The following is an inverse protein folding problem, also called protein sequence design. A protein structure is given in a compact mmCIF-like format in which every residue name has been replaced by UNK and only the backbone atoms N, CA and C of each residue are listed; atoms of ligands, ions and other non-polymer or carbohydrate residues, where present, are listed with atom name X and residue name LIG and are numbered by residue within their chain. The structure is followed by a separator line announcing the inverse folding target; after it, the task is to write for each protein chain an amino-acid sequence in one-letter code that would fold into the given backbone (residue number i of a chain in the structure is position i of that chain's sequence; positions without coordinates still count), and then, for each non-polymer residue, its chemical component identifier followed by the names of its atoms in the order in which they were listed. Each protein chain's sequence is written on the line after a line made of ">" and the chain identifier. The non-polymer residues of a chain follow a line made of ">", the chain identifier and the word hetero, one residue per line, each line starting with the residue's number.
data_IF_287933051669
#
_entry.id   IF_287933051669
#
_cell.length_a   1.000
_cell.length_b   1.000
_cell.length_c   1.000
_cell.angle_alpha   90.00
_cell.angle_beta   90.00
_cell.angle_gamma   90.00
#
_symmetry.space_group_name_H-M   'P 1'
#
loop_
_entity.id
_entity.type
_entity.pdbx_description
1 polymer ?
#
# COMPACT_ATOMS: atom_id res chain seq x y z
N UNK A 1 -34.84 -21.60 -18.95
CA UNK A 1 -34.82 -22.86 -19.95
C UNK A 1 -33.39 -23.57 -19.75
N UNK A 2 -33.06 -24.76 -19.28
CA UNK A 2 -32.00 -25.14 -19.57
C UNK A 2 -31.13 -25.47 -20.40
N UNK A 3 -30.20 -24.96 -20.93
CA UNK A 3 -29.36 -25.63 -21.85
C UNK A 3 -27.54 -26.13 -21.24
N UNK A 4 -27.49 -27.18 -21.33
CA UNK A 4 -26.23 -27.30 -20.68
C UNK A 4 -25.64 -27.82 -22.23
N UNK A 5 -24.10 -28.33 -22.91
CA UNK A 5 -23.39 -28.28 -23.41
C UNK A 5 -22.24 -29.29 -22.74
N UNK A 6 -22.38 -30.61 -22.85
CA UNK A 6 -21.27 -30.93 -22.86
C UNK A 6 -20.08 -31.24 -23.63
N UNK A 7 -19.05 -31.39 -23.53
CA UNK A 7 -17.79 -31.25 -24.59
C UNK A 7 -16.92 -32.46 -24.04
N UNK A 8 -16.30 -33.40 -24.86
CA UNK A 8 -16.27 -34.84 -24.79
C UNK A 8 -14.53 -34.62 -24.23
N UNK A 9 -14.10 -35.60 -23.62
CA UNK A 9 -12.39 -35.64 -23.31
C UNK A 9 -11.61 -36.58 -24.94
N UNK A 10 -10.74 -36.48 -24.92
CA UNK A 10 -10.10 -36.87 -25.66
C UNK A 10 -8.50 -36.94 -25.24
N UNK A 11 -8.54 -38.26 -24.65
CA UNK A 11 -6.83 -38.96 -24.80
C UNK A 11 -6.27 -39.81 -25.78
N UNK A 12 -4.91 -39.18 -25.68
CA UNK A 12 -4.41 -39.59 -26.45
C UNK A 12 -2.38 -40.21 -25.96
N UNK A 13 -2.64 -41.63 -25.65
CA UNK A 13 -1.57 -42.30 -25.49
C UNK A 13 -0.65 -41.74 -26.72
N UNK A 14 0.92 -42.29 -26.34
CA UNK A 14 1.97 -43.33 -26.83
C UNK A 14 2.88 -42.96 -26.56
N UNK A 15 3.81 -43.72 -25.84
CA UNK A 15 4.69 -44.39 -25.75
C UNK A 15 6.00 -44.36 -25.75
N UNK A 16 6.80 -44.67 -24.94
CA UNK A 16 8.17 -45.02 -24.76
C UNK A 16 9.14 -45.73 -25.49
N UNK A 17 10.36 -45.29 -25.53
CA UNK A 17 11.56 -46.11 -25.83
C UNK A 17 12.38 -45.86 -25.04
N UNK A 18 12.72 -46.95 -24.25
CA UNK A 18 14.14 -47.69 -23.58
C UNK A 18 15.36 -47.50 -24.62
N UNK A 19 16.56 -47.16 -24.51
CA UNK A 19 17.82 -48.00 -24.71
C UNK A 19 18.83 -47.36 -23.55
N UNK A 20 19.24 -48.83 -23.07
CA UNK A 20 20.50 -48.89 -21.89
C UNK A 20 22.27 -48.79 -23.14
N UNK A 21 22.86 -48.31 -21.95
CA UNK A 21 24.33 -48.78 -22.14
C UNK A 21 24.79 -49.05 -21.29
N UNK A 22 25.42 -50.37 -20.90
CA UNK A 22 26.32 -50.52 -19.97
C UNK A 22 28.05 -50.48 -20.24
N UNK A 23 28.75 -50.19 -19.28
CA UNK A 23 30.35 -49.97 -19.31
C UNK A 23 30.79 -50.42 -17.99
N UNK A 24 31.12 -51.43 -17.52
CA UNK A 24 31.31 -51.95 -15.97
C UNK A 24 33.08 -51.50 -16.04
N UNK A 25 33.51 -51.34 -14.94
CA UNK A 25 34.58 -52.14 -14.03
C UNK A 25 35.04 -51.20 -13.06
N UNK A 26 35.47 -51.14 -11.95
CA UNK A 26 35.62 -52.20 -11.47
C UNK A 26 37.17 -51.68 -9.91
N UNK A 27 36.86 -52.18 -8.70
CA UNK A 27 37.71 -51.97 -8.19
C UNK A 27 37.55 -50.90 -6.81
N UNK A 28 37.58 -51.44 -5.43
CA UNK A 28 37.72 -51.63 -4.33
C UNK A 28 39.03 -50.32 -3.79
N UNK A 29 38.95 -50.38 -2.71
CA UNK A 29 38.90 -50.42 -1.59
C UNK A 29 38.87 -48.94 -0.52
N UNK A 30 38.33 -48.81 1.22
CA UNK A 30 38.24 -48.81 2.00
C UNK A 30 39.22 -47.34 2.66
N UNK A 31 38.67 -46.30 3.26
CA UNK A 31 38.64 -46.21 4.72
C UNK A 31 38.68 -44.77 4.92
N UNK A 32 37.51 -44.33 5.85
CA UNK A 32 37.62 -43.61 6.95
C UNK A 32 37.44 -41.89 6.73
N UNK A 33 36.03 -41.35 7.15
CA UNK A 33 36.22 -40.74 8.71
C UNK A 33 36.69 -38.58 8.16
N UNK A 34 35.60 -38.25 8.42
CA UNK A 34 35.33 -36.87 8.60
C UNK A 34 34.25 -35.99 7.97
N UNK A 35 33.35 -35.68 8.91
CA UNK A 35 32.46 -35.17 8.68
C UNK A 35 32.64 -33.98 8.01
N UNK A 36 32.27 -33.49 6.68
CA UNK A 36 32.59 -31.28 6.32
C UNK A 36 30.82 -31.57 6.15
N UNK A 37 30.65 -30.14 7.29
CA UNK A 37 29.48 -29.38 6.90
C UNK A 37 29.73 -29.11 5.45
N UNK A 38 29.20 -29.34 4.58
CA UNK A 38 28.59 -29.03 3.36
C UNK A 38 27.68 -27.65 3.67
N UNK A 39 28.23 -26.18 3.48
CA UNK A 39 27.90 -25.48 3.44
C UNK A 39 26.72 -25.05 2.01
N UNK A 40 26.09 -25.06 2.20
CA UNK A 40 24.91 -24.69 1.08
C UNK A 40 25.72 -23.63 -0.12
N UNK A 41 26.30 -24.09 -1.49
CA UNK A 41 26.77 -23.23 -1.90
C UNK A 41 25.96 -22.28 -2.95
N UNK A 42 26.43 -20.83 -2.69
CA UNK A 42 25.84 -19.65 -3.07
C UNK A 42 25.86 -20.31 -4.91
N UNK A 43 24.26 -20.76 -5.23
CA UNK A 43 24.36 -20.77 -6.31
C UNK A 43 24.89 -19.09 -7.63
N UNK A 44 26.13 -19.60 -8.18
CA UNK A 44 27.12 -18.30 -9.49
C UNK A 44 26.07 -17.63 -9.29
N UNK A 45 26.37 -16.32 -8.62
CA UNK A 45 25.74 -14.30 -9.04
C UNK A 45 26.11 -14.99 -11.13
N UNK A 46 24.89 -15.14 -11.71
CA UNK A 46 24.93 -14.53 -13.28
C UNK A 46 25.67 -13.62 -13.44
N UNK A 47 26.33 -13.50 -14.49
CA UNK A 47 27.11 -12.29 -15.23
C UNK A 47 25.92 -10.88 -15.41
N UNK A 48 26.25 -10.18 -14.66
CA UNK A 48 24.89 -8.90 -14.57
C UNK A 48 25.55 -7.63 -16.19
N UNK A 49 24.71 -8.69 -17.18
CA UNK A 49 24.41 -7.95 -18.33
C UNK A 49 23.26 -8.31 -19.39
N UNK A 50 23.23 -7.77 -20.27
CA UNK A 50 22.24 -8.50 -21.38
C UNK A 50 21.03 -6.81 -21.13
N UNK A 51 19.81 -6.99 -21.48
CA UNK A 51 18.71 -6.14 -22.28
C UNK A 51 17.37 -6.68 -20.88
N UNK A 52 17.00 -5.75 -20.30
CA UNK A 52 16.06 -5.90 -19.36
C UNK A 52 14.57 -4.66 -19.50
N UNK A 53 13.69 -5.30 -19.88
CA UNK A 53 12.79 -4.90 -19.74
C UNK A 53 11.86 -4.48 -18.09
N UNK A 54 11.52 -2.96 -18.25
CA UNK A 54 10.77 -2.95 -16.51
C UNK A 54 9.44 -2.51 -16.88
N UNK A 55 8.44 -2.82 -16.13
CA UNK A 55 7.00 -2.45 -16.15
C UNK A 55 7.04 -1.23 -15.37
N UNK A 56 6.30 -0.88 -15.48
CA UNK A 56 5.98 0.61 -13.91
C UNK A 56 4.75 1.48 -14.64
N UNK A 57 3.83 1.77 -13.67
CA UNK A 57 2.94 2.52 -13.77
C UNK A 57 3.28 3.96 -13.09
N UNK A 58 4.81 4.54 -13.24
CA UNK A 58 5.11 5.65 -13.01
C UNK A 58 5.26 6.42 -14.70
N UNK A 59 4.23 6.30 -15.19
CA UNK A 59 4.61 7.19 -16.41
C UNK A 59 4.83 8.67 -16.52
N UNK A 60 4.50 9.36 -15.65
CA UNK A 60 4.99 10.58 -15.31
C UNK A 60 7.03 11.04 -14.78
N UNK A 61 7.21 9.54 -15.24
CA UNK A 61 8.99 9.61 -14.34
C UNK A 61 9.76 9.37 -15.91
N UNK A 62 9.31 8.05 -16.56
CA UNK A 62 9.94 7.57 -17.57
C UNK A 62 10.79 8.40 -18.12
N UNK A 63 10.82 10.01 -18.45
CA UNK A 63 11.66 10.60 -19.44
C UNK A 63 12.33 11.98 -18.72
N UNK A 64 12.32 11.40 -16.97
CA UNK A 64 13.01 12.00 -16.07
C UNK A 64 13.67 11.62 -15.31
N UNK A 65 12.96 11.24 -14.35
CA UNK A 65 13.97 10.31 -12.78
C UNK A 65 14.40 9.05 -13.28
N UNK A 66 13.61 8.29 -13.85
CA UNK A 66 13.96 6.58 -14.51
C UNK A 66 14.71 6.92 -15.40
N UNK A 67 14.91 7.74 -16.32
CA UNK A 67 15.91 7.84 -17.27
C UNK A 67 17.20 8.31 -16.58
N UNK A 68 17.15 9.26 -15.56
CA UNK A 68 18.55 8.99 -15.14
C UNK A 68 19.06 8.04 -14.27
N UNK A 69 18.19 7.11 -13.57
CA UNK A 69 18.56 5.53 -12.85
C UNK A 69 18.77 5.03 -13.80
N UNK A 70 18.08 4.62 -14.95
CA UNK A 70 18.57 4.17 -16.64
C UNK A 70 19.90 4.25 -16.81
N UNK A 71 20.12 5.58 -16.16
CA UNK A 71 21.93 5.91 -17.12
C UNK A 71 22.97 5.48 -15.96
N UNK A 72 22.41 6.08 -14.83
CA UNK A 72 23.38 5.66 -13.59
C UNK A 72 23.54 3.90 -13.24
N UNK A 73 22.28 3.19 -13.68
CA UNK A 73 22.72 1.81 -13.59
C UNK A 73 23.72 1.00 -14.96
N UNK A 74 23.21 1.51 -16.30
CA UNK A 74 24.14 1.32 -17.18
C UNK A 74 25.43 1.75 -17.35
N UNK A 75 25.70 2.75 -16.41
CA UNK A 75 27.15 3.07 -16.11
C UNK A 75 28.39 2.15 -15.40
N UNK A 76 26.85 1.86 -14.02
CA UNK A 76 27.85 1.27 -13.11
C UNK A 76 28.00 -0.30 -14.01
N UNK A 77 27.15 -0.96 -14.45
CA UNK A 77 26.82 -2.39 -14.82
C UNK A 77 27.30 -2.31 -16.18
N UNK A 78 28.55 -1.96 -17.16
CA UNK A 78 28.39 -2.26 -18.62
C UNK A 78 28.30 -3.06 -19.17
N UNK A 79 27.50 -3.25 -20.37
CA UNK A 79 26.73 -4.39 -20.86
C UNK A 79 25.86 -4.56 -20.68
N UNK A 80 24.83 -3.81 -19.71
CA UNK A 80 23.15 -4.01 -19.01
C UNK A 80 22.90 -3.10 -20.30
N UNK A 81 21.14 -2.73 -20.36
CA UNK A 81 20.59 -1.88 -21.06
C UNK A 81 19.19 -2.62 -20.23
N UNK A 82 18.47 -1.18 -19.79
CA UNK A 82 17.40 -0.52 -19.61
C UNK A 82 15.95 -0.37 -20.12
N UNK A 83 15.30 -0.89 -20.39
CA UNK A 83 13.78 -0.89 -21.07
C UNK A 83 12.51 -0.01 -20.54
N UNK A 84 12.43 1.21 -20.20
CA UNK A 84 10.56 0.96 -19.72
C UNK A 84 9.92 1.18 -20.36
N UNK A 85 8.68 -0.19 -19.67
CA UNK A 85 7.62 0.10 -20.73
C UNK A 85 6.27 0.34 -19.45
N UNK A 86 6.23 1.42 -19.57
CA UNK A 86 5.11 2.34 -18.80
C UNK A 86 3.51 2.33 -18.98
N UNK A 87 2.69 2.22 -18.20
CA UNK A 87 1.15 2.44 -18.33
C UNK A 87 0.30 2.64 -17.44
N UNK A 88 -0.64 3.21 -18.02
CA UNK A 88 -1.57 4.21 -16.93
C UNK A 88 -2.55 2.94 -16.47
N UNK A 89 -3.37 2.14 -17.23
CA UNK A 89 -3.88 1.10 -16.38
C UNK A 89 -2.97 0.18 -15.64
N UNK A 90 -2.30 0.19 -14.88
CA UNK A 90 -1.13 -0.58 -14.49
C UNK A 90 -1.77 -2.10 -14.27
N UNK A 91 -2.34 -1.81 -13.02
CA UNK A 91 -3.45 -3.34 -12.73
C UNK A 91 -4.11 -4.37 -13.69
N UNK A 92 -5.25 -3.68 -14.52
CA UNK A 92 -5.23 -4.43 -15.71
C UNK A 92 -4.56 -5.06 -16.75
N UNK A 93 -3.59 -3.68 -17.23
CA UNK A 93 -2.51 -4.26 -18.10
C UNK A 93 -1.90 -5.59 -17.71
N UNK A 94 -1.19 -5.47 -16.35
CA UNK A 94 0.13 -6.67 -16.29
C UNK A 94 -1.04 -7.72 -16.17
N UNK A 95 -2.11 -7.22 -14.89
CA UNK A 95 -3.01 -8.91 -15.09
C UNK A 95 -3.41 -9.90 -16.41
N UNK A 96 -3.61 -9.06 -17.00
CA UNK A 96 -3.88 -9.88 -18.94
C UNK A 96 -2.74 -10.05 -19.62
N UNK A 97 -1.39 -9.38 -19.23
CA UNK A 97 0.15 -10.05 -19.25
C UNK A 97 0.38 -11.04 -18.79
N UNK A 98 0.03 -11.73 -17.73
CA UNK A 98 0.87 -12.39 -16.53
C UNK A 98 -0.11 -13.62 -17.36
N UNK A 99 -1.11 -13.65 -17.91
CA UNK A 99 -1.67 -15.05 -18.32
C UNK A 99 -0.73 -15.33 -19.66
N UNK A 100 -0.35 -14.59 -20.17
CA UNK A 100 0.65 -14.72 -21.69
C UNK A 100 2.09 -14.92 -21.31
N UNK A 101 2.28 -14.93 -19.97
CA UNK A 101 4.09 -14.59 -19.65
C UNK A 101 4.87 -13.49 -20.04
N UNK A 102 4.46 -12.57 -20.66
CA UNK A 102 4.96 -11.07 -21.49
C UNK A 102 4.68 -10.13 -20.59
N UNK A 103 5.72 -10.35 -19.16
CA UNK A 103 5.55 -9.13 -18.25
C UNK A 103 6.53 -8.48 -17.72
N UNK A 104 7.60 -8.12 -18.47
CA UNK A 104 8.97 -8.10 -18.96
C UNK A 104 9.61 -9.05 -17.84
N UNK A 105 11.01 -8.74 -17.49
CA UNK A 105 11.95 -9.12 -16.77
C UNK A 105 11.91 -8.24 -15.54
N UNK A 106 11.98 -7.53 -15.12
CA UNK A 106 11.02 -6.53 -13.36
C UNK A 106 9.83 -5.93 -14.05
N UNK A 107 8.73 -5.98 -13.04
CA UNK A 107 7.65 -5.49 -13.07
C UNK A 107 7.17 -5.32 -11.41
N UNK A 108 6.32 -4.61 -11.08
CA UNK A 108 5.41 -4.47 -9.68
C UNK A 108 4.11 -4.87 -9.93
N UNK A 109 4.36 -6.01 -8.37
CA UNK A 109 3.23 -7.11 -8.11
C UNK A 109 1.75 -6.04 -8.36
N UNK A 110 0.94 -7.04 -9.38
CA UNK A 110 -0.74 -6.04 -9.13
C UNK A 110 -1.13 -6.91 -7.62
N UNK A 111 -1.87 -5.67 -7.14
CA UNK A 111 -2.76 -5.93 -5.93
C UNK A 111 -4.10 -7.45 -6.16
N UNK A 112 -3.84 -7.52 -7.71
CA UNK A 112 -4.82 -8.40 -7.63
C UNK A 112 -3.91 -10.22 -7.68
N UNK A 113 -3.03 -10.59 -7.54
CA UNK A 113 -2.36 -11.43 -7.12
C UNK A 113 -2.30 -11.84 -6.06
N UNK A 114 -3.04 -12.99 -5.33
CA UNK A 114 -3.30 -13.80 -4.22
C UNK A 114 -1.42 -14.01 -3.74
N UNK A 115 -1.24 -14.03 -2.61
CA UNK A 115 0.23 -14.05 -2.03
C UNK A 115 0.36 -15.30 -2.18
N UNK A 116 -0.32 -16.65 -2.27
CA UNK A 116 0.22 -18.19 -2.50
C UNK A 116 0.19 -18.36 -3.82
N UNK A 117 0.12 -17.50 -4.51
CA UNK A 117 0.07 -17.19 -6.07
C UNK A 117 1.21 -16.44 -6.38
N UNK A 118 2.09 -16.03 -5.95
CA UNK A 118 3.32 -15.49 -6.12
C UNK A 118 4.16 -15.96 -6.66
N UNK A 119 4.55 -17.18 -6.45
CA UNK A 119 5.23 -18.44 -6.65
C UNK A 119 5.63 -18.64 -8.38
N UNK A 120 3.85 -18.48 -9.27
CA UNK A 120 3.45 -18.62 -10.07
C UNK A 120 3.92 -17.38 -11.09
N UNK A 121 4.38 -16.81 -10.66
CA UNK A 121 5.09 -15.32 -11.77
C UNK A 121 6.16 -14.71 -11.21
N UNK A 122 6.61 -14.70 -9.69
CA UNK A 122 7.87 -14.45 -9.54
C UNK A 122 8.75 -15.25 -9.02
N UNK A 123 9.87 -15.03 -9.74
CA UNK A 123 11.23 -15.41 -8.89
C UNK A 123 11.53 -14.85 -6.80
N UNK A 124 12.14 -15.80 -6.57
CA UNK A 124 12.28 -15.70 -5.32
C UNK A 124 13.41 -14.83 -5.33
N UNK A 125 13.42 -13.98 -3.94
CA UNK A 125 14.05 -13.06 -3.86
C UNK A 125 14.91 -13.13 -2.73
N UNK A 126 14.87 -14.34 -1.81
CA UNK A 126 15.02 -14.45 -0.53
C UNK A 126 14.27 -14.92 0.58
N UNK A 127 14.89 -15.57 1.48
CA UNK A 127 13.88 -15.20 2.79
C UNK A 127 13.86 -13.98 3.98
N UNK A 128 12.91 -14.04 4.69
CA UNK A 128 11.98 -13.36 5.32
C UNK A 128 13.83 -13.08 6.15
N UNK A 129 14.28 -14.08 6.71
CA UNK A 129 15.41 -13.63 7.46
C UNK A 129 16.58 -13.20 7.08
N UNK A 130 17.08 -13.96 5.42
CA UNK A 130 18.02 -13.50 4.68
C UNK A 130 17.94 -12.07 4.41
N UNK A 131 16.37 -11.28 3.82
CA UNK A 131 16.38 -10.18 3.56
C UNK A 131 16.19 -9.36 4.72
N UNK A 132 15.49 -9.43 5.82
CA UNK A 132 15.97 -9.12 7.20
C UNK A 132 17.39 -8.21 7.74
N UNK A 133 18.30 -8.45 6.76
CA UNK A 133 19.82 -8.06 7.16
C UNK A 133 19.82 -6.67 6.71
N UNK A 134 19.24 -6.60 5.61
CA UNK A 134 19.47 -4.99 4.68
C UNK A 134 17.90 -4.44 4.91
N UNK A 135 16.54 -4.87 4.49
CA UNK A 135 15.34 -4.31 4.61
C UNK A 135 14.76 -4.41 5.85
N UNK A 136 14.07 -3.32 6.40
CA UNK A 136 13.24 -3.24 7.53
C UNK A 136 11.81 -4.82 7.00
N UNK A 137 11.98 -5.54 8.23
CA UNK A 137 11.55 -7.33 8.42
C UNK A 137 10.09 -6.80 7.92
N UNK A 138 9.42 -6.09 8.55
CA UNK A 138 7.98 -5.92 8.33
C UNK A 138 7.34 -5.41 7.10
N UNK A 139 8.02 -4.89 5.84
CA UNK A 139 7.42 -4.57 4.99
C UNK A 139 8.03 -5.63 4.00
N UNK A 140 8.41 -6.71 4.78
CA UNK A 140 8.52 -8.11 3.53
C UNK A 140 8.09 -9.41 3.79
N UNK A 141 7.28 -8.98 4.64
CA UNK A 141 5.88 -9.74 4.53
C UNK A 141 4.36 -9.32 3.53
N UNK A 142 4.41 -8.20 2.86
CA UNK A 142 3.24 -8.17 2.03
C UNK A 142 3.44 -8.89 0.51
N UNK A 143 4.84 -9.08 0.41
CA UNK A 143 4.37 -9.95 -1.05
C UNK A 143 5.52 -11.00 -0.70
N UNK A 144 5.35 -12.12 0.54
CA UNK A 144 6.02 -13.17 0.65
C UNK A 144 4.87 -14.25 0.67
N UNK A 145 5.00 -15.55 0.67
CA UNK A 145 4.48 -16.98 0.53
C UNK A 145 5.43 -17.90 1.42
N UNK A 146 5.06 -18.79 2.90
CA UNK A 146 5.61 -19.39 2.97
C UNK A 146 7.10 -19.36 3.68
N UNK A 147 7.57 -17.97 3.59
CA UNK A 147 9.11 -17.36 4.25
C UNK A 147 9.76 -17.01 2.85
N UNK A 148 9.14 -17.34 1.58
CA UNK A 148 10.09 -16.61 0.56
C UNK A 148 9.13 -15.17 0.06
N UNK A 149 9.96 -14.29 0.20
CA UNK A 149 10.18 -12.97 -0.34
C UNK A 149 9.79 -12.97 -2.37
N UNK A 150 9.14 -12.46 -2.58
CA UNK A 150 8.93 -12.28 -4.11
C UNK A 150 8.86 -11.03 -4.69
N UNK A 151 8.88 -9.90 -3.91
CA UNK A 151 8.54 -8.56 -4.23
C UNK A 151 9.22 -7.75 -3.01
N UNK A 152 9.83 -6.61 -3.38
CA UNK A 152 10.56 -5.57 -2.61
C UNK A 152 9.46 -4.43 -2.79
N UNK A 153 9.17 -3.66 -2.26
CA UNK A 153 8.71 -2.35 -2.11
C UNK A 153 9.47 -1.42 -2.57
N UNK A 154 8.88 -0.42 -3.23
CA UNK A 154 9.57 0.27 -4.23
C UNK A 154 10.12 1.64 -3.03
N UNK A 155 9.34 1.59 -2.37
CA UNK A 155 9.34 2.56 -1.01
C UNK A 155 7.95 2.55 0.32
N UNK A 156 7.53 3.25 0.88
CA UNK A 156 6.50 2.80 1.97
C UNK A 156 5.97 4.29 2.21
N UNK A 157 4.67 4.37 2.34
CA UNK A 157 3.77 5.30 2.39
C UNK A 157 3.37 5.44 3.58
N UNK A 158 3.01 6.59 4.81
CA UNK A 158 1.89 6.43 5.59
C UNK A 158 0.42 6.69 4.76
N UNK A 159 -0.13 5.72 5.08
CA UNK A 159 -0.99 4.87 4.97
C UNK A 159 -2.42 6.40 4.28
N UNK A 160 -2.44 7.14 5.23
CA UNK A 160 -3.45 8.00 5.45
C UNK A 160 -2.88 9.12 6.67
N UNK A 161 -3.53 10.44 6.50
CA UNK A 161 -2.83 11.57 7.65
C UNK A 161 -3.70 12.84 7.14
N UNK A 162 -3.04 13.68 7.51
CA UNK A 162 -3.76 15.04 6.93
C UNK A 162 -2.99 15.97 6.02
N UNK A 163 -3.11 15.88 5.11
CA UNK A 163 -2.23 16.63 4.23
C UNK A 163 -2.95 18.31 4.48
N UNK A 164 -1.97 19.68 4.88
CA UNK A 164 -2.97 20.75 4.72
C UNK A 164 -1.65 21.74 4.43
N UNK A 165 -2.43 23.20 4.39
CA UNK A 165 -1.72 24.58 4.15
C UNK A 165 -1.04 25.22 5.28
N UNK A 166 0.08 24.88 5.79
CA UNK A 166 0.71 25.52 6.80
C UNK A 166 0.17 27.30 6.63
N UNK A 167 0.14 27.81 6.35
CA UNK A 167 0.09 28.87 6.23
C UNK A 167 -1.22 29.35 6.52
N UNK A 168 -2.89 28.35 6.01
CA UNK A 168 -4.00 28.78 6.76
C UNK A 168 -3.71 28.24 8.04
N UNK A 169 -3.28 27.25 8.79
CA UNK A 169 -3.36 26.98 10.05
C UNK A 169 -2.93 28.11 10.97
N UNK A 170 -1.53 28.87 10.26
CA UNK A 170 -0.80 29.50 10.98
C UNK A 170 -1.28 30.93 11.31
N UNK A 171 -2.01 31.41 9.83
CA UNK A 171 -2.55 32.51 9.73
C UNK A 171 -4.29 32.61 10.88
N UNK A 172 -4.86 31.50 10.93
CA UNK A 172 -5.88 31.13 11.96
C UNK A 172 -5.20 30.95 13.29
N UNK A 173 -3.84 31.13 13.74
CA UNK A 173 -3.80 30.86 15.18
C UNK A 173 -3.25 29.45 15.33
N UNK A 174 -3.38 28.77 14.49
CA UNK A 174 -3.29 27.02 14.79
C UNK A 174 -1.80 27.05 14.46
N UNK A 175 -0.76 27.08 15.60
CA UNK A 175 0.77 27.13 15.99
C UNK A 175 1.41 25.40 16.35
N UNK A 176 0.23 25.01 16.87
CA UNK A 176 0.60 23.36 17.28
C UNK A 176 -0.13 22.12 16.15
N UNK A 177 0.30 21.07 15.89
CA UNK A 177 -0.37 20.48 15.20
C UNK A 177 -1.50 19.64 15.98
N UNK A 178 -2.61 19.40 15.61
CA UNK A 178 -3.48 18.83 16.49
C UNK A 178 -3.68 17.34 16.64
N UNK A 179 -3.87 17.26 18.21
CA UNK A 179 -3.40 15.46 18.31
C UNK A 179 -4.57 15.27 18.72
N UNK A 180 -5.83 15.32 19.18
CA UNK A 180 -6.94 14.97 19.18
C UNK A 180 -8.40 15.40 18.13
N UNK A 181 -8.69 14.84 17.90
CA UNK A 181 -10.31 14.98 16.87
C UNK A 181 -10.90 16.54 17.59
N UNK A 182 -10.90 16.68 18.57
CA UNK A 182 -11.52 17.92 19.10
C UNK A 182 -10.50 19.21 18.90
N UNK A 183 -9.03 18.56 19.33
CA UNK A 183 -8.16 19.81 18.64
C UNK A 183 -8.37 19.80 16.89
N UNK A 184 -8.66 19.26 16.61
CA UNK A 184 -8.00 18.90 15.02
C UNK A 184 -10.00 20.30 14.56
N UNK A 185 -11.12 19.69 15.01
CA UNK A 185 -12.54 20.59 14.75
C UNK A 185 -12.33 21.60 15.41
N UNK A 186 -11.78 22.08 16.06
CA UNK A 186 -10.98 23.72 16.91
C UNK A 186 -10.32 24.32 16.16
N UNK A 187 -9.31 23.59 15.78
CA UNK A 187 -8.28 24.47 14.40
C UNK A 187 -9.24 24.79 13.19
N UNK A 188 -10.10 23.55 12.69
CA UNK A 188 -11.39 23.94 11.41
C UNK A 188 -11.70 25.31 11.92
N UNK A 189 -12.20 25.16 13.08
CA UNK A 189 -13.33 26.34 13.43
C UNK A 189 -12.83 27.62 13.52
N UNK A 190 -11.46 27.69 14.04
CA UNK A 190 -10.46 28.80 13.56
C UNK A 190 -10.26 29.26 12.34
N UNK A 191 -9.97 28.72 11.56
CA UNK A 191 -9.94 28.63 10.11
C UNK A 191 -11.34 29.38 9.55
N UNK A 192 -11.95 28.87 9.88
CA UNK A 192 -13.68 29.45 9.08
C UNK A 192 -13.96 30.77 9.92
N UNK A 193 -13.71 31.03 11.45
CA UNK A 193 -13.87 32.54 11.87
C UNK A 193 -13.17 33.03 11.44
N UNK A 194 -11.81 33.07 10.92
CA UNK A 194 -10.94 34.03 10.17
C UNK A 194 -11.21 34.42 8.77
N UNK A 195 -11.82 33.53 7.87
CA UNK A 195 -12.49 33.73 6.89
C UNK A 195 -11.67 33.75 5.75
N UNK A 196 -10.51 33.62 5.60
CA UNK A 196 -9.46 33.99 4.67
C UNK A 196 -9.24 32.64 3.76
N UNK A 197 -9.70 31.63 4.37
CA UNK A 197 -10.01 30.31 3.88
C UNK A 197 -11.54 30.04 3.06
N UNK A 198 -11.37 29.65 1.98
CA UNK A 198 -13.04 29.12 1.95
C UNK A 198 -13.08 27.58 2.41
N UNK A 199 -12.12 26.65 2.12
CA UNK A 199 -12.76 25.34 2.94
C UNK A 199 -12.19 24.81 4.42
N UNK A 200 -12.17 25.09 5.39
CA UNK A 200 -11.37 24.80 6.31
C UNK A 200 -10.76 23.62 5.89
N UNK A 201 -11.99 22.81 5.62
CA UNK A 201 -11.34 20.88 5.31
C UNK A 201 -12.12 20.57 3.56
N UNK A 202 -11.65 19.94 3.01
CA UNK A 202 -11.91 19.52 1.63
C UNK A 202 -12.21 17.94 1.74
N UNK A 203 -13.68 17.61 1.29
CA UNK A 203 -13.68 15.95 1.51
C UNK A 203 -13.20 15.49 0.19
N UNK A 204 -13.57 15.56 -1.10
CA UNK A 204 -13.17 15.00 -1.75
C UNK A 204 -14.18 14.01 -2.42
N UNK A 205 -15.04 14.07 -1.91
CA UNK A 205 -15.94 13.17 -1.88
C UNK A 205 -16.83 12.53 -2.92
N UNK A 206 -16.85 13.25 -4.26
CA UNK A 206 -17.13 13.25 -5.41
C UNK A 206 -16.44 11.80 -6.00
N UNK A 207 -15.16 11.93 -5.72
CA UNK A 207 -13.48 11.14 -6.10
C UNK A 207 -14.01 9.97 -4.91
N UNK A 208 -14.20 8.65 -5.46
CA UNK A 208 -15.22 8.28 -3.96
C UNK A 208 -14.16 6.95 -3.42
N UNK A 209 -12.80 7.19 -4.21
CA UNK A 209 -11.38 6.15 -4.08
C UNK A 209 -10.61 7.28 -2.84
N UNK A 210 -11.19 8.74 -2.99
CA UNK A 210 -10.32 9.61 -1.63
C UNK A 210 -11.08 9.14 -0.60
N UNK A 211 -12.68 9.05 -0.08
CA UNK A 211 -13.35 8.46 0.77
C UNK A 211 -12.60 7.06 1.47
N UNK A 212 -11.89 6.11 1.02
CA UNK A 212 -10.93 5.15 0.72
C UNK A 212 -10.04 5.94 1.60
N UNK A 213 -9.55 6.41 1.45
CA UNK A 213 -8.29 6.58 2.34
C UNK A 213 -8.16 7.22 3.90
N UNK A 214 -9.71 7.61 3.96
CA UNK A 214 -10.05 7.37 5.95
C UNK A 214 -9.70 6.05 6.13
N UNK A 215 -10.13 4.73 5.64
CA UNK A 215 -9.58 3.48 6.37
C UNK A 215 -8.24 3.68 6.54
N UNK A 216 -7.89 3.81 5.87
CA UNK A 216 -5.75 3.86 5.80
C UNK A 216 -6.00 4.49 7.50
N UNK A 217 -6.59 5.58 7.71
CA UNK A 217 -6.53 5.70 9.51
C UNK A 217 -7.04 4.85 10.28
N UNK A 218 -7.62 4.26 9.99
CA UNK A 218 -8.11 3.04 11.05
C UNK A 218 -6.96 1.93 11.64
N UNK A 219 -6.22 1.51 10.83
CA UNK A 219 -4.70 0.92 11.13
C UNK A 219 -4.15 1.16 11.90
N UNK A 220 -3.53 0.17 12.73
CA UNK A 220 -2.51 0.93 13.70
C UNK A 220 -2.83 2.05 14.57
N UNK A 221 -4.41 2.67 14.56
CA UNK A 221 -4.88 3.44 15.28
C UNK A 221 -4.35 3.42 17.18
N UNK A 222 -4.46 1.97 17.31
CA UNK A 222 -4.33 2.05 19.01
C UNK A 222 -2.93 1.13 19.01
N UNK A 223 -1.84 1.47 17.72
CA UNK A 223 -0.57 0.65 17.74
C UNK A 223 -0.70 -0.98 17.94
N UNK A 224 -1.44 -1.26 17.72
CA UNK A 224 -1.59 -2.69 17.69
C UNK A 224 -1.49 -2.86 15.96
N UNK A 225 -0.39 -3.63 15.71
CA UNK A 225 -0.06 -4.27 14.04
C UNK A 225 -0.65 -4.71 13.50
N UNK A 226 -1.49 -5.95 14.47
CA UNK A 226 -2.19 -6.69 13.42
C UNK A 226 -3.63 -6.53 14.09
N UNK A 227 -4.30 -5.55 14.86
CA UNK A 227 -5.72 -5.17 14.78
C UNK A 227 -6.71 -5.49 13.55
N UNK A 228 -6.47 -4.86 12.85
CA UNK A 228 -7.34 -5.17 11.62
C UNK A 228 -7.41 -6.86 11.11
N UNK A 229 -6.64 -7.62 11.10
CA UNK A 229 -6.22 -9.32 10.36
C UNK A 229 -6.39 -9.81 11.74
N UNK A 230 -6.34 -9.82 13.10
CA UNK A 230 -6.56 -10.61 13.90
C UNK A 230 -7.74 -9.97 14.76
N UNK A 231 -7.52 -8.63 15.77
CA UNK A 231 -8.81 -8.44 16.57
C UNK A 231 -9.98 -8.07 15.61
N UNK A 232 -10.19 -7.36 14.85
CA UNK A 232 -11.07 -7.04 13.91
C UNK A 232 -12.04 -8.20 13.34
N UNK A 233 -11.17 -9.21 12.67
CA UNK A 233 -11.26 -10.33 12.08
C UNK A 233 -12.45 -11.31 12.95
N UNK A 234 -12.15 -10.98 14.33
CA UNK A 234 -12.76 -12.11 15.05
C UNK A 234 -13.93 -11.23 16.35
N UNK A 235 -13.82 -9.83 15.87
CA UNK A 235 -14.85 -8.96 16.61
C UNK A 235 -16.17 -8.94 15.87
N UNK A 236 -17.47 -9.09 16.77
CA UNK A 236 -18.28 -8.82 15.65
C UNK A 236 -19.11 -7.19 15.97
N UNK A 237 -18.24 -6.38 16.67
CA UNK A 237 -19.04 -5.36 16.71
C UNK A 237 -17.52 -4.10 16.84
N UNK A 238 -16.96 -4.47 15.54
CA UNK A 238 -15.72 -3.78 15.35
C UNK A 238 -15.94 -2.06 15.25
N UNK A 239 -17.53 -1.76 14.92
CA UNK A 239 -17.78 -0.09 14.55
C UNK A 239 -18.52 0.60 15.83
N UNK A 240 -18.03 -0.57 17.03
CA UNK A 240 -18.91 0.25 18.54
C UNK A 240 -18.38 1.54 18.45
N UNK A 241 -18.48 2.08 19.45
CA UNK A 241 -18.12 3.54 20.10
C UNK A 241 -16.43 3.48 20.91
N UNK A 242 -15.74 4.08 20.43
CA UNK A 242 -14.38 4.17 20.59
C UNK A 242 -13.66 3.42 19.96
N UNK A 243 -13.68 2.24 19.30
CA UNK A 243 -13.24 1.84 18.21
C UNK A 243 -12.17 2.37 16.85
N UNK A 244 -11.60 1.83 16.60
CA UNK A 244 -10.54 2.62 15.12
C UNK A 244 -11.56 3.36 14.43
N UNK A 245 -12.87 2.60 13.75
CA UNK A 245 -13.43 2.63 12.68
C UNK A 245 -14.12 3.75 13.06
N UNK A 246 -15.06 3.42 14.49
CA UNK A 246 -15.85 4.65 14.73
C UNK A 246 -15.30 5.78 15.23
N UNK A 247 -14.09 5.94 15.67
CA UNK A 247 -13.37 7.39 16.04
C UNK A 247 -12.88 8.22 15.02
N UNK A 248 -12.78 7.27 13.85
CA UNK A 248 -12.25 7.68 12.27
C UNK A 248 -13.22 8.48 11.56
N UNK A 249 -14.45 7.72 11.34
CA UNK A 249 -15.57 7.83 10.48
C UNK A 249 -16.47 9.21 11.72
N UNK A 250 -16.44 8.98 13.03
CA UNK A 250 -17.03 9.98 13.51
C UNK A 250 -16.48 11.65 13.48
N UNK A 251 -15.35 11.52 13.24
CA UNK A 251 -14.73 13.38 12.71
C UNK A 251 -14.91 13.35 11.32
N UNK A 252 -15.00 12.58 10.41
CA UNK A 252 -15.82 12.82 9.02
C UNK A 252 -17.15 13.33 9.37
N UNK A 253 -17.76 12.67 10.39
CA UNK A 253 -18.89 13.06 10.15
C UNK A 253 -19.28 14.85 10.78
N UNK A 254 -18.42 14.59 12.47
CA UNK A 254 -18.66 15.87 12.57
C UNK A 254 -18.19 17.04 11.77
N UNK A 255 -17.09 16.78 10.83
CA UNK A 255 -16.46 18.31 9.82
C UNK A 255 -17.79 18.72 9.25
N UNK A 256 -18.65 17.50 8.93
CA UNK A 256 -19.59 18.13 7.52
C UNK A 256 -20.88 18.72 8.38
N UNK A 257 -21.32 17.91 9.49
CA UNK A 257 -22.42 18.45 10.51
C UNK A 257 -21.96 19.83 11.09
N UNK A 258 -21.04 20.08 11.55
CA UNK A 258 -20.55 21.70 12.13
C UNK A 258 -20.31 22.33 10.61
N UNK A 259 -20.22 21.61 9.23
CA UNK A 259 -20.36 22.84 8.10
C UNK A 259 -19.08 23.08 8.27
N UNK A 260 -17.81 22.39 8.43
CA UNK A 260 -16.61 23.14 8.42
C UNK A 260 -15.85 22.18 7.29
N UNK A 261 -16.48 22.10 6.21
CA UNK A 261 -15.89 21.79 4.72
C UNK A 261 -16.58 22.43 3.58
N UNK A 262 -16.31 22.27 2.50
CA UNK A 262 -16.97 22.46 1.45
C UNK A 262 -18.61 22.83 1.41
N UNK A 263 -19.23 23.79 0.69
CA UNK A 263 -20.72 23.82 1.08
C UNK A 263 -21.86 22.86 0.33
N UNK A 264 -21.01 21.64 -0.78
CA UNK A 264 -21.36 20.47 -1.50
C UNK A 264 -20.33 19.89 -1.50
N UNK A 265 -20.43 18.92 -0.67
CA UNK A 265 -19.43 17.72 -1.06
C UNK A 265 -19.39 16.95 -1.84
N UNK A 266 -20.58 16.56 -2.60
CA UNK A 266 -20.78 15.71 -3.78
C UNK A 266 -20.40 16.34 -5.13
N UNK A 267 -19.87 17.63 -4.89
CA UNK A 267 -19.40 17.82 -6.14
C UNK A 267 -17.55 18.41 -6.43
N UNK A 268 -16.92 17.64 -5.72
CA UNK A 268 -15.44 17.90 -5.00
C UNK A 268 -14.62 17.08 -6.22
N UNK A 269 -13.63 17.55 -6.39
CA UNK A 269 -12.58 16.74 -7.69
C UNK A 269 -11.19 17.12 -6.72
N UNK A 270 -10.35 15.25 -7.08
CA UNK A 270 -9.13 15.62 -6.57
C UNK A 270 -8.22 16.39 -7.26
N UNK A 271 -8.01 16.61 -8.63
CA UNK A 271 -7.28 17.38 -9.70
C UNK A 271 -7.43 18.83 -8.99
N UNK A 272 -8.08 19.64 -8.98
CA UNK A 272 -8.40 20.71 -8.71
C UNK A 272 -8.29 21.18 -7.12
N UNK A 273 -8.66 19.98 -6.43
CA UNK A 273 -7.59 19.97 -5.04
C UNK A 273 -6.56 20.54 -4.40
N UNK A 274 -5.73 20.11 -5.58
CA UNK A 274 -4.18 20.52 -5.29
C UNK A 274 -3.56 22.12 -5.68
N UNK A 275 -4.29 22.20 -6.51
CA UNK A 275 -4.51 24.09 -6.56
C UNK A 275 -4.80 24.35 -5.34
N UNK A 276 -5.96 24.36 -5.40
CA UNK A 276 -7.02 25.07 -4.06
C UNK A 276 -5.99 24.81 -3.05
N UNK A 277 -5.53 23.74 -2.53
CA UNK A 277 -4.87 24.06 -1.51
C UNK A 277 -3.84 24.68 -1.23
N UNK A 278 -2.90 24.33 -2.52
CA UNK A 278 -1.54 24.97 -2.41
C UNK A 278 -1.79 26.59 -2.36
N UNK A 279 -3.15 27.29 -2.95
CA UNK A 279 -3.26 28.37 -2.89
C UNK A 279 -3.74 29.17 -1.30
N UNK A 280 -4.22 28.06 -0.48
CA UNK A 280 -4.99 28.38 0.71
C UNK A 280 -6.31 28.40 0.68
N UNK A 281 -7.09 28.38 -0.52
CA UNK A 281 -8.99 27.96 -0.90
C UNK A 281 -8.98 26.93 -0.18
N UNK A 282 -8.18 25.74 0.10
CA UNK A 282 -8.23 24.92 0.81
C UNK A 282 -7.44 24.37 2.12
N UNK A 283 -7.91 24.31 2.96
CA UNK A 283 -7.18 24.38 4.23
C UNK A 283 -6.43 22.94 4.91
N UNK A 284 -7.75 22.10 4.53
CA UNK A 284 -6.63 20.25 4.66
C UNK A 284 -7.89 19.37 4.31
N UNK A 285 -7.14 17.96 4.12
CA UNK A 285 -7.64 17.27 3.61
C UNK A 285 -7.31 15.83 3.92
N UNK A 286 -7.91 14.57 4.21
CA UNK A 286 -7.43 13.55 4.35
C UNK A 286 -6.64 13.00 3.19
N UNK A 287 -5.63 12.20 3.46
CA UNK A 287 -4.56 11.75 2.30
C UNK A 287 -3.22 11.07 2.71
N UNK A 288 -3.38 9.89 1.70
CA UNK A 288 -1.97 9.42 1.87
C UNK A 288 -0.88 10.28 1.97
N UNK A 289 0.58 9.71 2.67
CA UNK A 289 1.77 10.73 2.28
C UNK A 289 2.10 10.96 1.03
N UNK A 290 1.63 9.56 -0.06
CA UNK A 290 2.45 10.46 -1.70
C UNK A 290 1.85 11.28 -2.06
N UNK A 291 0.63 11.89 -1.57
CA UNK A 291 -0.01 13.21 -2.47
C UNK A 291 1.12 14.41 -1.80
N UNK A 292 1.75 14.44 -0.84
CA UNK A 292 2.41 15.47 -0.36
C UNK A 292 3.20 16.07 -1.59
N UNK A 293 3.91 15.37 -2.57
CA UNK A 293 4.65 15.58 -3.40
C UNK A 293 4.20 16.02 -4.51
N UNK A 294 2.66 15.89 -5.36
CA UNK A 294 2.01 16.22 -5.83
C UNK A 294 1.13 17.40 -5.56
N UNK A 295 0.77 18.24 -3.96
CA UNK A 295 0.65 19.29 -3.64
C UNK A 295 1.88 20.25 -3.76
N UNK A 296 2.92 19.85 -3.37
CA UNK A 296 4.05 20.45 -3.44
C UNK A 296 4.44 21.23 -4.96
N UNK A 297 4.59 20.11 -5.74
CA UNK A 297 4.22 20.28 -7.06
C UNK A 297 3.53 21.33 -7.85
N UNK A 298 1.74 21.34 -7.13
CA UNK A 298 0.82 22.30 -7.50
C UNK A 298 1.06 23.59 -7.18
N UNK A 299 1.50 23.52 -5.78
CA UNK A 299 2.29 25.13 -5.27
C UNK A 299 3.72 25.56 -6.08
N UNK A 300 4.36 24.93 -6.77
CA UNK A 300 5.53 25.53 -7.52
C UNK A 300 4.82 25.81 -8.72
N UNK A 301 3.79 25.63 -9.29
CA UNK A 301 3.06 25.65 -10.45
C UNK A 301 1.93 26.80 -10.03
N UNK A 302 1.74 26.91 -9.32
CA UNK A 302 1.03 28.46 -8.56
C UNK A 302 1.47 29.35 -8.25
N UNK A 303 2.75 29.25 -8.29
CA UNK A 303 3.78 30.62 -7.60
C UNK A 303 3.72 30.62 -6.72
N UNK A 304 3.60 29.69 -5.38
CA UNK A 304 3.40 29.74 -4.02
C UNK A 304 4.65 28.84 -3.92
N UNK A 305 4.64 28.80 -2.10
CA UNK A 305 6.29 28.18 -1.86
C UNK A 305 5.81 26.46 -1.40
N UNK A 306 6.32 25.52 -2.24
CA UNK A 306 6.04 24.56 -1.87
C UNK A 306 5.93 23.87 0.22
N UNK A 307 6.93 24.87 0.70
CA UNK A 307 7.06 24.88 1.98
C UNK A 307 6.08 24.63 3.16
N UNK A 308 4.88 25.22 2.41
CA UNK A 308 3.38 26.03 2.80
C UNK A 308 2.26 24.30 2.92
N UNK A 309 2.95 23.62 2.12
CA UNK A 309 2.69 22.49 1.98
C UNK A 309 2.95 21.15 3.35
N UNK A 310 2.24 21.16 4.52
CA UNK A 310 2.46 20.32 5.36
C UNK A 310 1.66 18.69 5.18
N UNK A 311 2.01 17.95 5.83
CA UNK A 311 1.74 16.57 6.47
C UNK A 311 1.52 15.86 8.22
N UNK A 312 0.61 15.93 8.40
CA UNK A 312 0.52 15.93 10.01
C UNK A 312 -0.31 14.13 10.64
N UNK A 313 -0.02 13.61 11.32
CA UNK A 313 -0.66 12.36 11.43
C UNK A 313 -1.82 12.96 11.52
N UNK A 314 -2.70 11.46 11.49
CA UNK A 314 -4.09 11.84 11.51
C UNK A 314 -4.43 11.98 13.30
N UNK A 315 -5.21 12.90 14.17
CA UNK A 315 -5.33 13.52 15.23
C UNK A 315 -6.52 12.52 16.03
N UNK A 316 -5.63 11.74 16.31
CA UNK A 316 -5.97 10.51 17.30
C UNK A 316 -5.00 10.46 18.51
N UNK A 317 -5.19 10.82 19.79
CA UNK A 317 -3.96 10.21 20.84
C UNK A 317 -4.70 8.71 21.24
N UNK A 318 -3.72 7.74 21.18
CA UNK A 318 -3.97 6.35 21.75
C UNK A 318 -4.16 6.39 23.53
N UNK A 319 -4.85 5.98 23.99
CA UNK A 319 -4.79 5.51 25.54
C UNK A 319 -3.93 5.59 26.18
N UNK A 320 -3.14 5.45 26.05
CA UNK A 320 -1.17 5.34 26.02
C UNK A 320 -0.71 6.61 26.45
N UNK A 321 -0.87 7.61 25.37
CA UNK A 321 -0.70 9.06 25.33
C UNK A 321 -0.04 8.88 23.74
N UNK A 322 0.25 7.85 23.27
CA UNK A 322 1.07 8.20 21.43
C UNK A 322 0.46 8.47 21.21
N UNK A 323 0.64 8.99 19.54
CA UNK A 323 0.06 9.12 18.31
C UNK A 323 0.84 7.58 17.52
N UNK A 324 -0.38 6.63 16.79
CA UNK A 324 0.16 5.89 15.88
C UNK A 324 -0.49 6.21 14.48
N UNK A 325 0.54 5.61 13.83
CA UNK A 325 0.28 5.99 12.42
C UNK A 325 0.57 4.54 11.40
N UNK A 326 -0.23 4.14 10.40
CA UNK A 326 -0.20 3.10 9.65
C UNK A 326 1.09 3.59 8.72
N UNK A 327 1.94 2.83 8.36
CA UNK A 327 2.38 2.95 6.75
C UNK A 327 2.55 0.96 5.93
N UNK A 328 2.86 1.41 4.66
CA UNK A 328 2.57 0.54 4.03
C UNK A 328 3.86 0.04 2.85
N UNK A 329 3.86 -0.64 2.32
CA UNK A 329 4.93 -0.75 1.49
C UNK A 329 4.20 -0.10 0.28
N UNK A 330 4.75 0.15 -0.58
CA UNK A 330 4.22 0.90 -2.35
C UNK A 330 4.46 -0.23 -3.17
N UNK A 331 4.15 -0.16 -5.02
CA UNK A 331 4.22 -1.43 -5.41
C UNK A 331 5.41 -1.97 -5.21
N UNK A 332 5.69 -3.02 -5.47
CA UNK A 332 6.74 -4.07 -4.70
C UNK A 332 7.45 -4.43 -6.15
N UNK A 333 8.54 -4.01 -6.21
CA UNK A 333 9.21 -4.89 -7.32
C UNK A 333 9.29 -6.06 -7.39
N UNK A 334 9.20 -6.98 -8.82
CA UNK A 334 9.06 -8.35 -8.35
C UNK A 334 9.90 -8.55 -9.46
N UNK A 335 10.72 -10.20 -9.97
CA UNK A 335 11.33 -10.53 -11.25
C UNK A 335 10.63 -11.33 -11.59
N UNK A 336 10.54 -11.35 -13.05
CA UNK A 336 9.52 -12.58 -13.75
C UNK A 336 10.10 -13.56 -14.30
N UNK A 337 9.41 -15.07 -12.98
CA UNK A 337 9.89 -15.95 -13.10
C UNK A 337 10.25 -17.18 -14.41
N UNK A 338 10.13 -16.28 -15.59
CA UNK A 338 10.24 -16.68 -16.90
C UNK A 338 11.36 -15.91 -17.62
N UNK A 339 12.34 -14.73 -16.72
CA UNK A 339 13.18 -13.50 -17.20
C UNK A 339 14.74 -15.02 -17.52
N UNK A 340 15.00 -14.40 -18.55
CA UNK A 340 16.48 -15.09 -19.05
C UNK A 340 17.47 -14.01 -18.22
N UNK A 341 17.07 -13.15 -18.17
CA UNK A 341 17.96 -12.04 -17.40
C UNK A 341 17.76 -11.78 -15.86
N UNK A 342 16.92 -12.60 -15.12
CA UNK A 342 17.35 -12.47 -13.20
C UNK A 342 18.41 -12.06 -12.91
N UNK A 343 19.41 -12.60 -13.15
CA UNK A 343 20.72 -11.97 -12.28
C UNK A 343 21.15 -10.14 -12.45
N UNK A 344 20.63 -9.75 -13.51
CA UNK A 344 20.43 -8.45 -14.58
C UNK A 344 18.85 -7.77 -13.71
N UNK A 345 18.38 -8.36 -13.45
CA UNK A 345 17.21 -8.20 -12.54
C UNK A 345 17.05 -7.74 -11.52
N UNK A 346 17.75 -8.37 -10.96
CA UNK A 346 18.17 -8.62 -9.61
C UNK A 346 19.01 -7.26 -9.26
N UNK A 347 20.00 -7.35 -10.26
CA UNK A 347 20.89 -6.58 -9.70
C UNK A 347 20.13 -4.58 -9.70
N UNK A 348 19.25 -4.44 -10.47
CA UNK A 348 18.67 -3.36 -10.94
C UNK A 348 17.91 -2.80 -9.77
N UNK A 349 17.17 -4.40 -9.30
CA UNK A 349 15.83 -3.79 -7.48
C UNK A 349 17.25 -3.61 -6.77
N UNK A 350 18.01 -4.38 -6.38
CA UNK A 350 19.15 -4.04 -5.80
C UNK A 350 19.28 -2.62 -5.65
N UNK A 351 19.42 -1.93 -6.95
CA UNK A 351 20.34 -0.77 -7.13
C UNK A 351 19.15 0.44 -7.25
N UNK A 352 17.56 0.16 -7.35
CA UNK A 352 16.92 0.97 -7.24
C UNK A 352 16.69 1.34 -6.05
N UNK A 353 16.66 0.26 -4.55
CA UNK A 353 16.08 0.39 -3.63
C UNK A 353 17.68 0.93 -2.32
N UNK A 354 18.46 0.64 -2.68
CA UNK A 354 19.76 0.76 -1.77
C UNK A 354 20.61 2.23 -2.12
N UNK A 355 20.42 2.04 -3.99
CA UNK A 355 21.59 3.60 -4.36
C UNK A 355 20.59 4.59 -5.31
N UNK A 356 19.62 4.43 -5.91
CA UNK A 356 19.19 5.07 -6.64
C UNK A 356 18.87 6.49 -6.02
N UNK A 357 18.30 6.40 -4.57
CA UNK A 357 17.64 7.34 -3.73
C UNK A 357 15.73 7.36 -4.35
N UNK A 358 15.54 6.77 -5.32
CA UNK A 358 14.09 6.87 -5.75
C UNK A 358 13.08 7.10 -4.46
N UNK A 359 13.44 6.26 -3.32
CA UNK A 359 12.54 6.12 -2.09
C UNK A 359 12.17 7.89 -1.72
N UNK A 360 13.65 8.41 -0.75
CA UNK A 360 14.00 9.88 -0.72
C UNK A 360 13.38 11.06 -1.88
N UNK A 361 13.70 10.32 -3.28
CA UNK A 361 13.45 11.86 -3.98
C UNK A 361 11.67 11.54 -4.20
N UNK A 362 10.97 10.60 -3.96
CA UNK A 362 9.80 10.66 -4.05
C UNK A 362 8.94 11.03 -3.15
N UNK A 363 9.88 11.02 -1.75
CA UNK A 363 9.32 11.42 -0.47
C UNK A 363 8.77 10.21 0.35
N UNK A 364 8.82 9.01 -0.21
CA UNK A 364 8.67 8.17 0.30
C UNK A 364 9.88 7.51 1.57
N UNK A 365 9.10 6.95 2.59
CA UNK A 365 9.91 6.16 3.27
C UNK A 365 10.59 4.82 2.41
N UNK A 366 11.69 4.97 2.80
CA UNK A 366 13.09 3.94 2.32
C UNK A 366 12.49 2.55 3.24
N UNK A 367 12.74 1.58 2.53
CA UNK A 367 12.32 0.18 3.35
C UNK A 367 13.79 -0.51 3.72
N UNK A 368 14.94 -0.03 3.11
CA UNK A 368 16.19 -0.30 3.64
C UNK A 368 16.58 0.30 5.01
N UNK A 369 16.87 -0.87 5.88
CA UNK A 369 16.88 -0.53 7.58
C UNK A 369 17.96 0.83 7.89
N UNK A 370 17.70 1.67 8.27
CA UNK A 370 18.82 2.96 9.00
C UNK A 370 18.65 3.77 8.15
N UNK A 371 17.58 4.27 7.09
CA UNK A 371 17.36 4.69 6.00
C UNK A 371 16.97 6.11 7.02
N UNK A 372 17.39 7.47 6.50
CA UNK A 372 16.39 8.72 6.91
C UNK A 372 15.00 8.85 6.60
N UNK A 373 14.71 9.36 7.72
CA UNK A 373 12.85 9.83 7.45
C UNK A 373 12.85 10.71 6.28
N UNK A 374 11.81 10.96 5.51
CA UNK A 374 12.01 11.87 4.13
C UNK A 374 11.14 12.73 4.90
N UNK A 375 12.28 14.31 3.88
CA UNK A 375 11.58 15.85 4.93
C UNK A 375 10.25 16.01 4.91
N UNK A 376 9.34 15.14 3.89
CA UNK A 376 7.76 15.39 3.87
C UNK A 376 7.52 14.67 4.79
N UNK A 377 7.81 13.98 6.18
CA UNK A 377 7.49 13.13 7.21
C UNK A 377 7.93 13.83 8.72
N UNK A 378 8.54 14.98 8.38
CA UNK A 378 9.14 15.71 9.43
C UNK A 378 7.92 16.03 10.65
N UNK A 379 6.60 16.67 10.22
CA UNK A 379 5.67 16.65 11.42
C UNK A 379 5.60 15.23 12.17
N UNK A 380 6.23 13.65 11.53
CA UNK A 380 5.75 12.93 12.52
C UNK A 380 7.08 12.28 13.11
N UNK A 381 7.76 12.79 13.64
CA UNK A 381 8.87 12.46 14.22
C UNK A 381 8.56 11.85 15.36
N UNK A 382 7.56 12.76 16.09
CA UNK A 382 7.33 11.98 17.17
C UNK A 382 5.85 11.24 17.41
N UNK A 383 5.41 10.52 15.91
CA UNK A 383 4.83 9.65 15.84
C UNK A 383 4.67 8.45 16.28
N UNK A 384 4.54 7.14 16.77
CA UNK A 384 4.80 5.80 16.39
C UNK A 384 4.18 5.28 15.23
N UNK A 385 5.12 4.59 14.14
CA UNK A 385 4.87 4.07 13.15
C UNK A 385 4.81 2.61 13.28
N UNK A 386 3.43 2.33 13.07
CA UNK A 386 2.76 0.94 12.90
C UNK A 386 3.19 0.21 11.37
N UNK A 387 3.53 -0.70 11.18
CA UNK A 387 3.19 -1.44 9.77
C UNK A 387 2.87 -2.98 9.93
N UNK A 388 1.76 -2.67 9.30
CA UNK A 388 1.01 -3.94 9.71
C UNK A 388 1.42 -5.40 9.44
N UNK A 389 1.25 -5.97 10.26
CA UNK A 389 1.77 -7.42 10.55
C UNK A 389 0.73 -8.60 9.71
N UNK A 390 1.20 -9.63 9.43
CA UNK A 390 0.53 -10.62 8.66
C UNK A 390 -0.40 -11.07 9.79
N UNK A 391 -1.22 -11.45 9.07
CA UNK A 391 -2.71 -12.68 9.78
C UNK A 391 -1.78 -13.53 10.70
N UNK A 392 -2.16 -13.74 12.32
CA UNK A 392 -1.90 -15.38 13.19
C UNK A 392 -2.32 -16.34 11.69
N UNK A 393 -1.48 -17.22 11.76
CA UNK A 393 -2.06 -18.27 11.04
C UNK A 393 -3.39 -19.10 11.50
N UNK A 394 -4.23 -18.84 12.23
CA UNK A 394 -5.65 -19.20 12.35
C UNK A 394 -6.47 -18.20 11.65
N UNK A 395 -6.07 -16.76 11.29
CA UNK A 395 -7.19 -15.91 11.26
C UNK A 395 -6.41 -15.63 9.40
N UNK A 396 -5.40 -16.04 9.28
CA UNK A 396 -5.16 -16.06 7.31
C UNK A 396 -5.92 -15.83 6.31
N UNK A 397 -6.25 -15.14 5.86
CA UNK A 397 -7.53 -14.48 4.94
C UNK A 397 -9.04 -14.31 5.41
N UNK A 398 -9.06 -14.35 6.70
CA UNK A 398 -10.05 -14.37 7.20
C UNK A 398 -11.09 -12.84 7.62
N UNK A 399 -9.97 -11.90 7.62
CA UNK A 399 -10.35 -10.37 7.81
C UNK A 399 -11.25 -10.27 6.38
N UNK A 400 -10.77 -10.67 4.95
CA UNK A 400 -10.68 -10.64 3.77
C UNK A 400 -12.43 -11.55 3.29
N UNK A 401 -12.40 -12.24 4.19
CA UNK A 401 -13.59 -13.23 4.03
C UNK A 401 -14.74 -12.58 4.53
N UNK A 402 -14.50 -12.17 5.82
CA UNK A 402 -15.40 -11.30 6.76
C UNK A 402 -16.14 -10.29 5.92
N UNK A 403 -14.87 -9.54 5.14
CA UNK A 403 -15.16 -8.04 4.38
C UNK A 403 -16.20 -8.67 3.33
N UNK A 404 -15.64 -9.13 3.08
CA UNK A 404 -16.07 -9.76 1.71
C UNK A 404 -18.14 -9.99 1.68
N UNK A 405 -17.85 -11.11 2.52
CA UNK A 405 -19.15 -11.73 3.43
C UNK A 405 -20.08 -10.40 3.40
N UNK A 406 -19.87 -9.36 4.02
CA UNK A 406 -20.24 -8.12 4.37
C UNK A 406 -20.91 -7.18 3.44
N UNK A 407 -20.20 -7.34 2.59
CA UNK A 407 -20.81 -6.23 1.60
C UNK A 407 -20.60 -5.04 1.87
N UNK A 408 -19.54 -4.49 3.09
CA UNK A 408 -19.80 -3.06 3.05
C UNK A 408 -18.26 -2.30 2.09
N UNK A 409 -17.41 -3.02 1.68
CA UNK A 409 -16.38 -1.84 0.84
C UNK A 409 -15.54 -1.28 1.34
N UNK A 410 -14.98 -0.93 2.49
CA UNK A 410 -14.18 -0.59 3.75
C UNK A 410 -13.12 0.56 2.59
N UNK A 411 -12.31 -0.33 1.90
CA UNK A 411 -11.06 0.09 0.59
C UNK A 411 -11.56 0.63 -0.41
N UNK A 412 -13.32 0.80 -0.81
CA UNK A 412 -13.50 1.27 -2.23
C UNK A 412 -14.17 2.56 -2.09
N UNK A 413 -14.68 3.82 -1.02
CA UNK A 413 -15.29 4.41 -0.97
C UNK A 413 -16.87 4.51 -1.20
N UNK A 414 -17.09 3.34 -0.46
CA UNK A 414 -18.38 2.62 -1.16
C UNK A 414 -19.48 3.43 -0.38
N UNK A 415 -20.76 2.90 -1.20
CA UNK A 415 -22.15 3.82 -0.51
C UNK A 415 -22.02 4.11 0.85
N UNK A 416 -21.86 2.76 1.60
CA UNK A 416 -21.68 2.78 3.00
C UNK A 416 -21.10 4.22 3.70
N UNK A 417 -19.51 4.51 3.20
CA UNK A 417 -19.39 5.50 3.51
C UNK A 417 -19.92 6.90 3.07
N UNK A 418 -20.05 7.10 1.88
CA UNK A 418 -21.08 8.13 1.10
C UNK A 418 -22.37 8.12 2.12
N UNK A 419 -22.56 7.37 2.54
CA UNK A 419 -23.86 7.29 3.40
C UNK A 419 -23.59 8.06 4.38
N UNK A 420 -22.53 7.83 5.31
CA UNK A 420 -22.03 9.11 6.11
C UNK A 420 -21.62 10.56 5.97
N UNK A 421 -21.73 9.89 4.89
CA UNK A 421 -21.19 12.12 4.41
C UNK A 421 -22.82 12.55 3.90
N UNK A 422 -23.64 11.70 3.78
CA UNK A 422 -24.84 12.37 2.80
C UNK A 422 -25.83 12.50 4.46
N UNK A 423 -25.93 11.13 5.62
CA UNK A 423 -26.27 11.83 6.96
C UNK A 423 -26.05 13.12 7.74
N UNK A 424 -24.60 13.43 7.57
CA UNK A 424 -23.74 14.65 7.99
C UNK A 424 -24.51 15.79 7.24
N UNK A 425 -24.55 15.57 5.86
CA UNK A 425 -24.79 16.94 5.08
C UNK A 425 -26.73 16.85 5.19
N UNK A 426 -27.64 16.00 5.68
CA UNK A 426 -28.67 16.14 6.00
C UNK A 426 -29.60 15.43 4.86
N UNK A 427 -28.82 15.07 4.06
CA UNK A 427 -29.98 14.27 2.92
C UNK A 427 -30.48 12.63 3.25
N UNK A 428 -29.88 12.40 3.79
CA UNK A 428 -30.63 11.04 5.10
C UNK A 428 -30.74 11.33 6.24
N UNK A 429 -31.67 10.43 6.81
CA UNK A 429 -32.53 11.13 8.12
C UNK A 429 -32.42 9.73 9.13
N UNK A 430 -30.51 9.69 9.23
CA UNK A 430 -30.12 8.86 10.25
C UNK A 430 -28.73 9.62 11.43
N UNK A 431 -28.93 9.32 11.96
CA UNK A 431 -27.45 9.49 13.00
C UNK A 431 -26.16 8.69 12.56
N UNK A 432 -25.38 9.21 13.18
CA UNK A 432 -24.21 8.48 13.05
C UNK A 432 -24.10 6.83 13.90
N UNK A 433 -24.66 6.99 15.06
CA UNK A 433 -24.98 5.17 15.95
C UNK A 433 -25.66 5.07 15.00
N UNK A 434 -26.55 5.39 14.25
CA UNK A 434 -27.41 4.49 13.90
C UNK A 434 -26.46 3.89 12.85
N UNK A 435 -26.04 4.73 11.75
CA UNK A 435 -25.19 3.78 10.70
C UNK A 435 -23.87 2.87 11.06
N UNK A 436 -23.16 3.25 12.48
CA UNK A 436 -22.27 2.18 12.91
C UNK A 436 -23.07 0.83 13.34
N UNK A 437 -24.41 1.06 14.05
CA UNK A 437 -24.96 -0.16 14.24
C UNK A 437 -25.70 -0.88 13.52
N UNK A 438 -25.86 -0.35 11.96
CA UNK A 438 -25.91 -1.10 11.20
C UNK A 438 -24.79 -1.71 10.09
N UNK A 439 -23.53 -1.26 10.41
CA UNK A 439 -22.37 -1.76 9.67
C UNK A 439 -22.36 -2.98 10.67
N UNK A 440 -22.15 -2.88 11.98
CA UNK A 440 -22.02 -3.64 13.43
C UNK A 440 -22.75 -4.69 12.86
N UNK A 441 -24.50 -4.80 12.44
CA UNK A 441 -25.30 -5.84 11.88
C UNK A 441 -24.71 -6.66 10.89
N UNK A 442 -24.37 -5.91 9.82
CA UNK A 442 -23.31 -6.52 8.37
C UNK A 442 -22.26 -7.52 8.88
N UNK A 443 -21.52 -7.05 9.41
CA UNK A 443 -20.36 -7.54 9.97
C UNK A 443 -20.45 -8.80 10.77
N UNK A 444 -21.44 -8.58 11.84
CA UNK A 444 -21.60 -10.05 13.02
C UNK A 444 -22.24 -10.61 12.04
N UNK A 445 -23.34 -10.92 11.15
CA UNK A 445 -24.18 -11.32 10.58
C UNK A 445 -22.69 -12.37 9.52
N UNK A 446 -21.91 -11.50 8.88
CA UNK A 446 -21.12 -11.95 7.81
C UNK A 446 -19.97 -12.52 8.68
N UNK A 447 -19.22 -12.65 9.80
CA UNK A 447 -18.92 -13.28 10.50
C UNK A 447 -18.98 -14.44 11.21
N UNK A 448 -20.72 -14.62 11.98
CA UNK A 448 -21.15 -15.88 11.95
C UNK A 448 -20.75 -16.91 10.52
N UNK A 449 -20.86 -16.05 9.43
CA UNK A 449 -21.50 -17.01 8.35
C UNK A 449 -20.40 -17.42 7.68
N UNK A 450 -19.07 -16.91 7.92
CA UNK A 450 -17.63 -16.97 7.64
C UNK A 450 -17.15 -18.05 9.18
N UNK A 451 -17.30 -18.42 9.90
CA UNK A 451 -17.22 -19.06 11.68
C UNK A 451 -17.98 -20.61 11.32
N UNK A 452 -18.80 -20.24 10.75
CA UNK A 452 -19.58 -21.78 10.30
C UNK A 452 -19.56 -22.38 9.60
N UNK A 453 -17.82 -21.59 8.52
CA UNK A 453 -17.41 -22.82 7.59
C UNK A 453 -15.79 -22.37 7.58
N UNK A 454 -15.31 -21.79 8.62
CA UNK A 454 -13.76 -21.58 8.96
C UNK A 454 -13.34 -22.55 9.58
N UNK A 455 -12.63 -23.78 9.03
CA UNK A 455 -11.22 -24.98 8.93
C UNK A 455 -10.41 -24.84 9.54
N UNK A 456 -9.66 -23.16 9.54
CA UNK A 456 -8.21 -23.08 9.89
C UNK A 456 -7.53 -23.46 11.27
#
# INVERSE_FOLDING_TARGET
>A
MRKKLLSAVLATTMIASLLAGCGSNGGNDSTNGGASSDSASSEAAGEITGEITVLTQRTDLVSTDLADYKAAFEEKYPGTTVSYEAMEDYEGDVSTRLSTGDYGDVFMIPNTIPQDELADFCEPLGTVEELSDTYTEAYLYAKQSGGVVYGLASGANVSAGIVYNKKVFEDAGVTETPKTTDEFLAALQAIKDKGECTNPYYTNTHDAWALSQWEGCTHGMDGDASYIVDKMANDPTPFDEGKPHYVVYKLLYDIIDQKLCEADPFTTEWESSKTALATGEIGSMVMGSWAVSQLQEAAKNAGEDPANIGYMPFPVTSSDGNQYVSASGDYAYAINVNSSNKATARAFIDYMLQESGYADKQGEISIVKGSAMPATLADFEDANMVIDNPASPENEGKWDAVHNESELGLWSGSEYQIEIVEAAFGNVDKDFDTIMGEWNEKWSAALESVNATWDK
#
